data_IF_360536658462
#
_entry.id   IF_360536658462
#
_cell.length_a   1.000
_cell.length_b   1.000
_cell.length_c   1.000
_cell.angle_alpha   90.00
_cell.angle_beta   90.00
_cell.angle_gamma   90.00
#
_symmetry.space_group_name_H-M   'P 1'
#
loop_
_entity.id
_entity.type
_entity.pdbx_description
1 polymer ?
#
# COMPACT_ATOMS: atom_id res chain seq x y z
N UNK A 1 -40.56 -1.15 -11.92
CA UNK A 1 -39.39 -0.10 -12.10
C UNK A 1 -38.73 -0.38 -10.54
N UNK A 2 -38.83 -0.17 -9.05
CA UNK A 2 -38.70 -0.29 -7.73
C UNK A 2 -37.38 -1.55 -7.43
N UNK A 3 -38.02 -2.84 -8.68
CA UNK A 3 -36.43 -3.93 -8.50
C UNK A 3 -35.26 -3.95 -8.93
N UNK A 4 -35.39 -3.04 -10.16
CA UNK A 4 -34.34 -2.43 -10.78
C UNK A 4 -33.21 -1.77 -10.23
N UNK A 5 -34.14 -1.03 -9.65
CA UNK A 5 -32.78 -0.18 -8.90
C UNK A 5 -31.95 -0.70 -7.30
N UNK A 6 -32.91 -1.89 -6.70
CA UNK A 6 -32.32 -2.68 -5.39
C UNK A 6 -30.80 -3.41 -6.12
N UNK A 7 -31.32 -3.92 -7.51
CA UNK A 7 -30.25 -4.89 -7.81
C UNK A 7 -28.72 -3.96 -8.33
N UNK A 8 -29.64 -3.04 -9.01
CA UNK A 8 -28.04 -2.16 -9.41
C UNK A 8 -27.27 -1.11 -7.97
N UNK A 9 -27.86 -1.34 -6.65
CA UNK A 9 -27.02 -0.45 -5.55
C UNK A 9 -26.75 -1.79 -5.00
N UNK A 10 -27.22 -2.84 -5.59
CA UNK A 10 -26.55 -4.64 -4.61
C UNK A 10 -25.34 -4.60 -5.79
N UNK A 11 -25.49 -4.30 -7.05
CA UNK A 11 -23.69 -4.56 -7.60
C UNK A 11 -22.76 -3.47 -6.88
N UNK A 12 -23.12 -1.91 -7.02
CA UNK A 12 -22.60 -1.07 -6.40
C UNK A 12 -21.65 -1.58 -4.85
N UNK A 13 -22.38 -2.01 -4.35
CA UNK A 13 -22.26 -2.55 -2.87
C UNK A 13 -20.79 -3.73 -2.92
N UNK A 14 -20.96 -4.44 -4.05
CA UNK A 14 -19.80 -5.41 -4.27
C UNK A 14 -18.65 -5.15 -4.90
N UNK A 15 -19.04 -4.05 -5.95
CA UNK A 15 -17.57 -3.46 -6.85
C UNK A 15 -16.55 -2.71 -5.53
N UNK A 16 -17.12 -2.21 -4.48
CA UNK A 16 -15.87 -1.88 -3.53
C UNK A 16 -14.67 -2.52 -2.75
N UNK A 17 -15.50 -4.38 -3.03
CA UNK A 17 -14.45 -5.29 -2.39
C UNK A 17 -13.88 -6.10 -3.46
N UNK A 18 -14.03 -5.92 -4.38
CA UNK A 18 -13.59 -6.59 -5.82
C UNK A 18 -11.60 -6.08 -5.68
N UNK A 19 -10.97 -7.11 -6.05
CA UNK A 19 -9.37 -6.86 -6.37
C UNK A 19 -8.95 -6.38 -8.23
N UNK A 20 -7.85 -5.06 -7.73
CA UNK A 20 -8.01 -4.30 -8.77
C UNK A 20 -6.22 -5.03 -9.09
N UNK A 21 -6.03 -4.87 -10.15
CA UNK A 21 -5.36 -4.60 -10.72
C UNK A 21 -3.74 -3.46 -10.28
N UNK A 22 -2.97 -4.60 -9.72
CA UNK A 22 -1.85 -3.70 -9.37
C UNK A 22 -1.02 -3.24 -10.33
N UNK A 23 -1.17 -1.83 -10.45
CA UNK A 23 -0.51 -0.92 -11.07
C UNK A 23 -0.91 0.80 -10.54
N UNK A 24 0.16 1.61 -11.19
CA UNK A 24 0.05 2.68 -11.17
C UNK A 24 -0.96 3.50 -10.84
N UNK A 25 -2.08 3.59 -12.13
CA UNK A 25 -3.20 3.91 -11.72
C UNK A 25 -4.30 3.77 -10.17
N UNK A 26 -4.20 1.75 -10.04
CA UNK A 26 -5.03 1.68 -9.16
C UNK A 26 -4.34 2.36 -7.70
N UNK A 27 -3.09 2.37 -7.55
CA UNK A 27 -2.60 2.68 -6.52
C UNK A 27 -2.59 4.44 -5.70
N UNK A 28 -2.76 5.19 -7.09
CA UNK A 28 -3.07 6.90 -6.67
C UNK A 28 -4.14 7.33 -5.70
N UNK A 29 -3.98 8.38 -4.95
CA UNK A 29 -4.19 8.30 -3.77
C UNK A 29 -3.35 8.33 -2.59
N UNK A 30 -4.39 8.78 -1.41
CA UNK A 30 -3.61 8.82 -0.33
C UNK A 30 -4.09 7.21 0.59
N UNK A 31 -2.72 6.42 1.28
CA UNK A 31 -3.36 5.82 2.31
C UNK A 31 -2.81 5.99 3.61
N UNK A 32 -3.44 5.78 4.39
CA UNK A 32 -3.32 5.62 5.85
C UNK A 32 -3.05 4.09 6.37
N UNK A 33 -1.90 4.06 7.03
CA UNK A 33 -1.26 2.42 7.60
C UNK A 33 -2.56 2.29 9.04
N UNK A 34 -3.13 1.10 8.39
CA UNK A 34 -3.58 0.78 9.61
C UNK A 34 -3.42 -0.17 10.77
N UNK A 35 -3.53 0.40 11.56
CA UNK A 35 -2.67 -0.28 12.76
C UNK A 35 -4.00 -0.92 13.68
N UNK A 36 -4.98 -1.23 13.69
CA UNK A 36 -6.26 -1.46 13.82
C UNK A 36 -5.89 -2.94 14.50
N UNK A 37 -4.90 -3.64 13.87
CA UNK A 37 -4.31 -5.43 14.16
C UNK A 37 -3.34 -4.94 15.30
N UNK A 38 -2.94 -4.31 15.59
CA UNK A 38 -1.62 -3.62 16.01
C UNK A 38 -1.77 -2.46 17.14
N UNK A 39 -3.22 -2.02 18.59
CA UNK A 39 -2.90 -0.83 18.43
C UNK A 39 -1.96 -0.35 19.43
N UNK A 40 -1.60 -0.97 20.00
CA UNK A 40 -0.14 -0.83 20.69
C UNK A 40 0.84 -0.41 20.62
N UNK A 41 1.17 -0.42 19.06
CA UNK A 41 2.51 -0.03 18.05
C UNK A 41 1.89 1.20 16.89
N UNK A 42 0.62 1.49 17.13
CA UNK A 42 -0.05 2.98 16.12
C UNK A 42 0.67 4.27 16.68
N UNK A 43 1.68 4.99 15.84
CA UNK A 43 2.03 6.02 15.83
C UNK A 43 1.08 7.48 16.38
N UNK A 44 0.72 8.48 17.03
CA UNK A 44 0.06 9.60 16.76
C UNK A 44 -0.38 9.70 16.05
N UNK A 45 -1.12 9.83 15.46
CA UNK A 45 -1.89 10.29 14.10
C UNK A 45 -1.64 9.11 12.85
N UNK A 46 -0.91 8.77 12.94
CA UNK A 46 -0.49 7.29 11.85
C UNK A 46 0.10 7.78 11.06
N UNK A 47 0.98 6.69 9.92
CA UNK A 47 1.89 6.69 8.96
C UNK A 47 0.27 6.63 7.32
N UNK A 48 0.88 8.03 6.55
CA UNK A 48 0.25 8.10 5.52
C UNK A 48 1.17 8.15 4.34
N UNK A 49 0.87 7.41 3.36
CA UNK A 49 1.38 7.46 1.86
C UNK A 49 0.61 7.89 0.85
N UNK A 50 1.05 9.14 -0.22
CA UNK A 50 -0.13 9.40 -1.27
C UNK A 50 0.71 9.74 -2.17
N UNK A 51 0.52 8.41 -2.91
CA UNK A 51 1.05 7.80 -4.59
C UNK A 51 0.75 9.08 -5.48
N UNK A 52 1.56 9.97 -5.90
CA UNK A 52 0.92 11.17 -7.10
C UNK A 52 1.44 10.08 -8.86
N UNK A 53 0.86 11.05 -9.37
CA UNK A 53 0.78 10.17 -11.29
C UNK A 53 2.33 11.23 -11.46
N UNK A 54 2.84 11.68 -10.94
CA UNK A 54 4.58 11.62 -11.32
C UNK A 54 5.53 10.92 -11.11
N UNK A 55 4.96 9.98 -10.06
CA UNK A 55 6.08 8.78 -9.84
C UNK A 55 6.70 9.30 -8.62
N UNK A 56 5.94 10.23 -7.91
CA UNK A 56 6.11 10.65 -6.25
C UNK A 56 5.82 9.77 -5.61
N UNK A 57 6.09 9.55 -4.35
CA UNK A 57 5.48 9.50 -2.81
C UNK A 57 5.36 10.26 -1.93
N UNK A 58 4.70 11.23 -1.34
CA UNK A 58 4.69 11.73 -0.53
C UNK A 58 4.53 10.90 1.34
N UNK A 59 5.18 10.78 2.09
CA UNK A 59 5.17 9.87 3.22
C UNK A 59 5.46 10.27 4.29
N UNK A 60 4.33 10.80 5.21
CA UNK A 60 3.83 10.93 6.70
C UNK A 60 3.92 10.34 7.53
N UNK A 61 5.19 10.55 8.55
CA UNK A 61 4.95 9.64 9.53
C UNK A 61 5.69 10.22 11.22
N UNK A 62 5.16 9.91 12.13
CA UNK A 62 5.63 10.40 13.31
C UNK A 62 6.79 9.77 13.87
N UNK A 63 7.88 10.01 14.67
CA UNK A 63 9.29 9.15 15.04
C UNK A 63 9.00 10.14 16.56
N UNK A 64 9.07 8.87 17.59
CA UNK A 64 8.47 9.04 18.94
C UNK A 64 9.80 10.00 19.53
N UNK A 65 11.09 10.11 18.99
CA UNK A 65 12.04 10.76 19.25
C UNK A 65 12.10 12.62 18.69
N UNK A 66 12.18 12.36 17.51
CA UNK A 66 11.71 13.67 16.40
C UNK A 66 10.62 14.50 16.05
N UNK A 67 9.26 13.69 16.75
CA UNK A 67 7.37 14.22 16.09
C UNK A 67 7.51 13.64 14.93
N UNK A 68 6.73 14.83 13.79
CA UNK A 68 6.08 14.99 12.65
C UNK A 68 7.07 14.84 11.43
N UNK A 69 7.08 13.68 10.68
CA UNK A 69 7.99 14.32 9.57
C UNK A 69 7.00 14.00 8.45
N UNK A 70 7.88 14.43 7.53
CA UNK A 70 7.36 15.00 6.22
C UNK A 70 8.57 14.26 4.87
N UNK A 71 8.35 13.07 3.99
CA UNK A 71 9.63 12.76 2.99
C UNK A 71 8.91 12.75 1.68
N UNK A 72 9.53 12.89 0.80
CA UNK A 72 8.82 12.60 -0.42
C UNK A 72 10.15 11.60 -1.01
N UNK A 73 9.62 10.62 -1.81
CA UNK A 73 10.20 9.47 -2.44
C UNK A 73 9.43 9.29 -3.81
N UNK A 74 10.79 8.38 -4.79
CA UNK A 74 10.23 7.99 -5.62
C UNK A 74 9.88 7.15 -5.70
N UNK A 75 8.77 6.54 -6.72
CA UNK A 75 8.28 4.77 -6.76
C UNK A 75 8.08 4.39 -8.24
N UNK A 76 8.12 3.11 -8.17
CA UNK A 76 7.33 2.76 -9.55
C UNK A 76 6.96 1.10 -8.62
N UNK A 77 6.05 0.77 -9.96
CA UNK A 77 4.88 -0.09 -9.91
C UNK A 77 4.94 -1.37 -10.87
N UNK A 78 5.34 -2.80 -10.76
CA UNK A 78 4.76 -2.95 -11.78
C UNK A 78 5.64 -4.65 -11.32
N UNK A 79 5.64 -5.76 -12.74
CA UNK A 79 6.52 -6.81 -12.61
C UNK A 79 8.31 -6.51 -12.34
N UNK A 80 9.32 -6.83 -11.86
CA UNK A 80 10.78 -6.54 -11.50
C UNK A 80 11.45 -8.09 -11.86
N UNK A 81 12.30 -8.06 -11.91
CA UNK A 81 12.94 -9.27 -12.31
C UNK A 81 14.03 -9.62 -10.33
N UNK A 82 13.28 -10.66 -9.94
CA UNK A 82 14.15 -11.19 -8.86
C UNK A 82 15.11 -11.92 -8.69
N UNK A 83 15.27 -12.83 -7.43
CA UNK A 83 16.25 -13.77 -7.70
C UNK A 83 15.61 -14.90 -7.86
N UNK A 84 14.46 -15.30 -8.38
CA UNK A 84 13.60 -16.43 -8.29
C UNK A 84 12.94 -16.51 -10.14
N UNK A 85 13.31 -15.27 -10.68
CA UNK A 85 12.56 -14.94 -11.64
C UNK A 85 11.32 -13.50 -11.72
N UNK A 86 10.59 -13.33 -12.28
CA UNK A 86 9.81 -12.31 -12.30
C UNK A 86 8.96 -12.42 -11.40
N UNK A 87 8.95 -11.10 -10.62
CA UNK A 87 7.73 -11.29 -9.48
C UNK A 87 7.46 -10.09 -9.90
N UNK A 88 5.85 -10.25 -9.79
CA UNK A 88 4.57 -9.55 -10.36
C UNK A 88 4.18 -8.58 -9.19
N UNK A 89 3.40 -7.90 -9.26
CA UNK A 89 2.63 -6.91 -8.18
C UNK A 89 3.60 -6.50 -7.50
N UNK A 90 4.53 -5.32 -7.71
CA UNK A 90 5.60 -5.52 -6.84
C UNK A 90 5.67 -3.37 -7.11
N UNK A 91 5.64 -2.87 -5.62
CA UNK A 91 6.00 -1.54 -5.38
C UNK A 91 7.59 -1.51 -4.78
N UNK A 92 8.29 -0.58 -5.97
CA UNK A 92 9.27 -0.17 -5.24
C UNK A 92 9.80 1.46 -4.96
N UNK A 93 10.08 1.43 -4.16
CA UNK A 93 10.47 2.93 -3.44
C UNK A 93 12.18 3.18 -3.83
N UNK A 94 11.71 4.11 -4.38
CA UNK A 94 13.59 4.84 -4.45
C UNK A 94 13.98 3.76 -5.18
N UNK A 95 13.58 3.14 -6.62
CA UNK A 95 14.11 2.03 -7.48
C UNK A 95 15.30 2.16 -8.30
N UNK A 96 15.90 3.80 -8.35
CA UNK A 96 17.32 4.15 -8.81
C UNK A 96 18.72 4.60 -8.18
N UNK A 97 18.23 4.08 -6.41
CA UNK A 97 19.65 3.94 -5.52
C UNK A 97 20.29 2.45 -6.05
N UNK A 98 21.65 2.75 -6.76
CA UNK A 98 22.09 1.73 -6.97
C UNK A 98 22.96 0.86 -5.79
N UNK A 99 22.40 0.62 -4.48
CA UNK A 99 23.03 -0.34 -3.72
C UNK A 99 21.71 -1.05 -2.93
N UNK A 100 20.14 -0.92 -3.80
CA UNK A 100 19.63 -1.86 -3.53
C UNK A 100 18.69 -1.16 -1.67
N UNK A 101 19.25 -0.02 -1.51
CA UNK A 101 19.10 0.64 -0.16
C UNK A 101 16.85 0.69 -0.28
N UNK A 102 16.86 1.05 -1.59
CA UNK A 102 15.31 1.20 -1.61
C UNK A 102 14.47 0.32 -1.71
N UNK A 103 13.59 0.29 -0.76
CA UNK A 103 12.33 -0.25 -0.50
C UNK A 103 11.58 -1.45 -1.45
N UNK A 104 11.85 -2.51 -1.14
CA UNK A 104 10.66 -3.30 -2.02
C UNK A 104 9.79 -4.20 -1.63
N UNK A 105 8.42 -3.79 -1.86
CA UNK A 105 7.00 -4.73 -1.28
C UNK A 105 6.38 -5.65 -2.62
N UNK A 106 5.81 -6.83 -2.20
CA UNK A 106 4.90 -7.49 -2.85
C UNK A 106 3.57 -6.90 -2.25
N UNK A 107 2.62 -6.19 -3.43
CA UNK A 107 1.14 -5.92 -3.06
C UNK A 107 0.80 -7.09 -3.09
N UNK A 108 -0.13 -7.69 -2.02
CA UNK A 108 -0.46 -8.92 -1.71
C UNK A 108 -2.36 -8.75 -1.52
N UNK A 109 -2.26 -7.47 -1.89
CA UNK A 109 -4.26 -7.12 -1.71
C UNK A 109 -4.24 -5.77 -2.09
N UNK A 110 -4.75 -5.42 -3.22
CA UNK A 110 -5.39 -3.83 -3.28
C UNK A 110 -6.69 -4.28 -3.81
N UNK A 111 -7.74 -3.52 -3.29
CA UNK A 111 -9.02 -2.85 -3.71
C UNK A 111 -8.96 -1.61 -3.72
N UNK A 112 -10.55 -0.97 -4.40
CA UNK A 112 -10.88 0.55 -4.18
C UNK A 112 -10.59 1.53 -3.03
N UNK A 113 -11.20 0.42 -1.62
CA UNK A 113 -10.45 0.75 -0.28
C UNK A 113 -9.32 0.24 0.67
N UNK A 114 -9.05 -0.36 0.37
CA UNK A 114 -7.75 -1.45 1.10
C UNK A 114 -6.46 -1.70 0.78
N UNK A 115 -5.15 -2.05 0.89
CA UNK A 115 -3.46 -2.36 0.20
C UNK A 115 -3.45 -2.87 1.39
N UNK A 116 -2.77 -4.28 1.20
CA UNK A 116 -1.79 -5.08 2.10
C UNK A 116 -0.47 -4.95 0.80
N UNK A 117 0.47 -4.84 1.72
CA UNK A 117 1.87 -5.03 0.89
C UNK A 117 2.85 -5.53 2.42
N UNK A 118 3.74 -6.69 1.52
CA UNK A 118 5.02 -7.42 2.07
C UNK A 118 5.80 -7.38 1.72
N UNK A 119 7.09 -7.05 2.76
CA UNK A 119 8.38 -6.59 2.05
C UNK A 119 9.31 -7.77 1.38
N UNK A 120 9.65 -7.77 -0.25
CA UNK A 120 10.15 -8.79 -0.52
C UNK A 120 11.37 -9.10 0.16
N UNK A 121 11.74 -10.77 -0.28
CA UNK A 121 12.66 -11.51 0.18
C UNK A 121 12.26 -11.65 1.89
N UNK A 122 11.67 -11.76 2.18
CA UNK A 122 10.96 -12.05 3.55
C UNK A 122 9.73 -12.99 3.89
N UNK A 123 9.60 -14.06 4.42
CA UNK A 123 8.78 -15.22 4.34
C UNK A 123 7.84 -14.33 5.80
N UNK A 124 6.92 -13.54 5.87
CA UNK A 124 6.57 -13.25 6.96
C UNK A 124 4.96 -13.71 6.93
N UNK A 125 4.48 -13.93 7.86
CA UNK A 125 3.01 -14.11 7.85
C UNK A 125 2.33 -13.16 8.60
N UNK A 126 0.81 -12.92 7.87
CA UNK A 126 -0.21 -12.19 8.11
C UNK A 126 -0.15 -11.97 9.36
N UNK A 127 -0.36 -11.01 10.01
CA UNK A 127 -0.04 -10.42 11.63
C UNK A 127 0.88 -10.43 12.65
N UNK A 128 2.44 -10.47 11.75
CA UNK A 128 3.54 -10.12 12.39
C UNK A 128 3.65 -8.47 12.17
N UNK A 129 4.18 -8.27 13.83
CA UNK A 129 4.31 -6.63 14.00
C UNK A 129 5.69 -6.21 12.83
N UNK A 130 5.31 -5.38 12.48
CA UNK A 130 6.73 -4.84 11.73
C UNK A 130 6.52 -4.19 10.33
N UNK A 131 7.69 -2.76 10.18
CA UNK A 131 7.44 -2.19 8.98
C UNK A 131 7.57 -3.57 7.35
N UNK A 132 7.61 -4.62 7.56
CA UNK A 132 7.53 -5.86 6.32
C UNK A 132 6.15 -6.23 6.49
N UNK A 133 5.31 -5.92 7.38
CA UNK A 133 3.67 -6.13 6.55
C UNK A 133 2.98 -5.06 7.14
N UNK A 134 2.47 -4.35 6.32
CA UNK A 134 1.75 -2.97 6.67
C UNK A 134 -0.30 -3.41 5.89
N UNK A 135 -1.19 -3.00 6.21
CA UNK A 135 -2.59 -2.70 5.98
C UNK A 135 -2.97 -1.53 5.69
N UNK A 136 -3.42 -0.77 4.72
CA UNK A 136 -3.28 0.13 4.59
C UNK A 136 -4.87 0.83 3.85
N UNK A 137 -5.83 1.33 4.30
CA UNK A 137 -6.74 2.07 4.14
C UNK A 137 -7.00 3.60 3.39
N UNK A 138 -7.24 3.62 2.35
CA UNK A 138 -7.57 4.53 1.57
C UNK A 138 -8.28 5.74 2.04
N UNK A 139 -8.09 6.96 2.03
CA UNK A 139 -8.24 8.18 2.89
C UNK A 139 -9.46 9.05 1.81
#
# INVERSE_FOLDING_TARGET
MKKISLIIMAILAFAGCSKLEVNKENILGTWVDDYSAYPYYAPEGGETYTFNADGTVDIHYYDVFAGDHDVQRTYTVGAVEGTSGMENDVLLLDPHMSDYSGDGFKIVKLTKTEMEWQRLGTTFQKGTVGSDFKHFRRK
#
